data_IF_854140122145
#
_entry.id   IF_854140122145
#
_cell.length_a   1.000
_cell.length_b   1.000
_cell.length_c   1.000
_cell.angle_alpha   90.00
_cell.angle_beta   90.00
_cell.angle_gamma   90.00
#
_symmetry.space_group_name_H-M   'P 1'
#
loop_
_entity.id
_entity.type
_entity.pdbx_description
1 polymer ?
#
# COMPACT_ATOMS: atom_id res chain seq x y z
N UNK A 1 -5.00 -39.21 -23.04
CA UNK A 1 -3.36 -38.77 -22.34
C UNK A 1 -3.27 -37.69 -23.53
N UNK A 2 -2.80 -36.75 -22.97
CA UNK A 2 -2.93 -36.00 -21.83
C UNK A 2 -2.43 -34.65 -21.84
N UNK A 3 -3.06 -34.18 -21.26
CA UNK A 3 -2.78 -32.77 -20.28
C UNK A 3 -2.84 -31.68 -20.99
N UNK A 4 -4.01 -31.24 -21.24
CA UNK A 4 -4.14 -29.37 -21.38
C UNK A 4 -3.90 -28.56 -19.75
N UNK A 5 -2.76 -28.12 -19.74
CA UNK A 5 -2.50 -27.70 -18.28
C UNK A 5 -2.96 -26.38 -18.39
N UNK A 6 -4.12 -25.77 -17.67
CA UNK A 6 -4.78 -24.54 -17.91
C UNK A 6 -4.27 -23.33 -17.44
N UNK A 7 -3.22 -22.22 -18.07
CA UNK A 7 -2.90 -21.35 -17.58
C UNK A 7 -2.19 -20.73 -16.46
N UNK A 8 -0.64 -20.82 -17.30
CA UNK A 8 0.38 -20.07 -16.43
C UNK A 8 0.50 -19.03 -16.99
N UNK A 9 -0.84 -18.48 -16.73
CA UNK A 9 -0.72 -16.75 -17.23
C UNK A 9 1.05 -15.98 -16.10
N UNK A 10 2.00 -15.39 -16.74
CA UNK A 10 2.72 -14.74 -15.80
C UNK A 10 1.67 -13.43 -15.66
N UNK A 11 2.01 -13.37 -14.23
CA UNK A 11 1.18 -12.55 -12.94
C UNK A 11 2.01 -11.69 -13.60
N UNK A 12 1.85 -10.62 -14.39
CA UNK A 12 2.82 -9.50 -14.82
C UNK A 12 3.59 -8.37 -13.68
N UNK A 13 5.11 -8.02 -13.71
CA UNK A 13 5.47 -7.93 -12.71
C UNK A 13 4.89 -6.60 -12.04
N UNK A 14 4.60 -6.39 -10.94
CA UNK A 14 4.35 -4.96 -10.24
C UNK A 14 5.01 -3.81 -11.09
N UNK A 15 4.29 -2.68 -11.91
CA UNK A 15 5.02 -1.30 -12.24
C UNK A 15 4.28 -0.51 -11.30
N UNK A 16 4.95 0.99 -11.48
CA UNK A 16 4.90 1.78 -11.12
C UNK A 16 3.29 2.31 -11.53
N UNK A 17 3.05 2.36 -13.01
CA UNK A 17 1.54 2.08 -13.60
C UNK A 17 0.74 1.80 -13.07
N UNK A 18 1.04 1.15 -12.25
CA UNK A 18 -0.33 0.34 -11.87
C UNK A 18 -0.33 0.97 -10.51
N UNK A 19 0.68 0.94 -9.50
CA UNK A 19 -0.16 2.01 -8.75
C UNK A 19 -0.23 3.47 -8.67
N UNK A 20 -0.13 4.05 -9.81
CA UNK A 20 -0.75 5.00 -10.16
C UNK A 20 -2.08 5.01 -10.67
N UNK A 21 -2.44 3.99 -11.45
CA UNK A 21 -3.72 3.83 -11.75
C UNK A 21 -4.81 3.92 -10.17
N UNK A 22 -4.34 2.95 -9.46
CA UNK A 22 -5.04 2.90 -7.71
C UNK A 22 -4.94 4.07 -7.21
N UNK A 23 -3.89 5.14 -7.59
CA UNK A 23 -3.83 6.66 -6.91
C UNK A 23 -4.69 7.26 -7.54
N UNK A 24 -4.76 7.48 -8.93
CA UNK A 24 -5.93 8.41 -9.76
C UNK A 24 -7.54 8.00 -9.17
N UNK A 25 -7.80 6.64 -8.92
CA UNK A 25 -9.06 6.38 -8.51
C UNK A 25 -9.08 7.24 -7.08
N UNK A 26 -8.16 7.05 -6.40
CA UNK A 26 -8.02 7.36 -4.55
C UNK A 26 -8.04 9.19 -4.92
N UNK A 27 -7.97 9.80 -6.47
CA UNK A 27 -7.80 11.34 -6.31
C UNK A 27 -9.54 11.58 -6.47
N UNK A 28 -10.17 10.90 -6.93
CA UNK A 28 -11.78 10.86 -6.94
C UNK A 28 -12.52 11.71 -6.03
N UNK A 29 -13.57 11.87 -6.20
CA UNK A 29 -14.59 12.34 -4.87
C UNK A 29 -15.79 11.42 -4.84
N UNK A 30 -15.58 10.14 -5.68
CA UNK A 30 -16.44 9.49 -6.18
C UNK A 30 -16.77 7.90 -5.41
N UNK A 31 -15.63 8.07 -4.56
CA UNK A 31 -15.25 6.76 -3.54
C UNK A 31 -16.40 7.22 -2.25
N UNK A 32 -17.00 6.23 -1.60
CA UNK A 32 -17.26 5.94 -0.30
C UNK A 32 -16.48 5.64 0.65
N UNK A 33 -16.50 5.87 2.11
CA UNK A 33 -15.63 5.40 2.74
C UNK A 33 -15.04 3.76 2.82
N UNK A 34 -16.15 2.65 2.50
CA UNK A 34 -15.80 1.37 2.07
C UNK A 34 -14.99 1.03 1.04
N UNK A 35 -15.74 1.91 -0.13
CA UNK A 35 -14.73 1.55 -1.08
C UNK A 35 -13.58 2.38 -1.34
N UNK A 36 -13.49 3.70 -0.55
CA UNK A 36 -11.64 4.19 -0.02
C UNK A 36 -10.73 3.53 0.68
N UNK A 37 -11.64 2.07 1.65
CA UNK A 37 -10.53 1.79 2.44
C UNK A 37 -10.30 0.03 1.33
N UNK A 38 -10.93 -0.32 0.46
CA UNK A 38 -10.62 -1.04 -0.36
C UNK A 38 -9.48 -0.72 -1.56
N UNK A 39 -9.95 0.55 -1.88
CA UNK A 39 -8.50 1.40 -2.77
C UNK A 39 -7.01 0.92 -1.82
N UNK A 40 -7.54 1.49 -0.66
CA UNK A 40 -6.39 1.99 -0.04
C UNK A 40 -5.63 0.16 0.12
N UNK A 41 -6.31 -0.53 0.15
CA UNK A 41 -5.97 -1.90 0.80
C UNK A 41 -5.00 -2.56 -0.86
N UNK A 42 -5.80 -1.93 -2.19
CA UNK A 42 -4.84 -2.49 -3.06
C UNK A 42 -3.71 -2.07 -3.72
N UNK A 43 -3.99 -0.48 -2.73
CA UNK A 43 -2.73 0.10 -3.11
C UNK A 43 -1.59 -0.22 -2.56
N UNK A 44 -1.72 -0.62 -1.10
CA UNK A 44 -0.86 -1.46 -0.08
C UNK A 44 0.26 -2.19 -0.77
N UNK A 45 -1.14 -2.94 -0.92
CA UNK A 45 -0.73 -4.44 -1.80
C UNK A 45 0.03 -4.06 -2.73
N UNK A 46 -0.10 -3.39 -3.91
CA UNK A 46 0.97 -3.16 -4.88
C UNK A 46 2.21 -2.24 -4.51
N UNK A 47 2.22 -1.25 -3.63
CA UNK A 47 3.43 -0.19 -3.25
C UNK A 47 4.12 -1.61 -2.27
N UNK A 48 4.02 -2.60 -1.66
CA UNK A 48 4.73 -3.67 -0.99
C UNK A 48 5.21 -4.26 -2.19
N UNK A 49 4.68 -5.15 -3.11
CA UNK A 49 5.04 -5.87 -4.27
C UNK A 49 6.27 -4.73 -5.01
N UNK A 50 5.76 -3.30 -5.28
CA UNK A 50 6.70 -2.38 -5.98
C UNK A 50 7.72 -2.64 -5.42
N UNK A 51 7.91 -2.50 -3.89
CA UNK A 51 8.81 -2.31 -2.74
C UNK A 51 9.87 -3.58 -2.76
N UNK A 52 9.14 -4.53 -2.68
CA UNK A 52 10.25 -6.02 -2.78
C UNK A 52 11.02 -5.72 -4.11
N UNK A 53 10.66 -5.32 -5.59
CA UNK A 53 11.36 -5.43 -6.44
C UNK A 53 12.41 -4.23 -6.24
N UNK A 54 12.15 -3.11 -5.72
CA UNK A 54 12.51 -2.21 -5.85
C UNK A 54 13.84 -2.59 -4.56
N UNK A 55 13.68 -3.29 -3.58
CA UNK A 55 14.77 -3.43 -2.37
C UNK A 55 15.90 -4.38 -3.18
N UNK A 56 15.21 -5.28 -4.43
CA UNK A 56 16.78 -5.64 -5.10
C UNK A 56 17.74 -4.86 -6.12
N UNK A 57 17.10 -3.85 -5.91
CA UNK A 57 18.03 -3.26 -6.98
C UNK A 57 19.35 -2.44 -6.16
N UNK A 58 19.17 -2.44 -4.93
CA UNK A 58 20.39 -2.22 -4.46
C UNK A 58 20.57 -2.03 -2.56
N UNK A 59 21.21 -1.97 -1.54
CA UNK A 59 21.31 -2.26 0.05
C UNK A 59 20.31 -0.91 0.00
N UNK A 60 20.17 0.43 -0.52
CA UNK A 60 19.79 1.28 0.15
C UNK A 60 18.58 1.10 -0.05
N UNK A 61 18.18 0.87 -1.03
CA UNK A 61 16.35 0.39 -1.12
C UNK A 61 16.18 -0.40 -0.50
N UNK A 62 16.85 -1.66 -0.28
CA UNK A 62 16.60 -2.79 0.82
C UNK A 62 16.39 -2.06 1.88
N UNK A 63 17.62 -1.48 2.37
CA UNK A 63 16.79 -0.82 3.76
C UNK A 63 15.98 -0.09 4.13
N UNK A 64 15.45 0.66 3.33
CA UNK A 64 13.79 1.48 3.08
C UNK A 64 12.71 0.41 2.82
N UNK A 65 13.39 -0.55 2.36
CA UNK A 65 11.76 -1.44 2.17
C UNK A 65 11.37 -1.86 4.06
N UNK A 66 12.63 -2.18 4.67
CA UNK A 66 12.78 -3.10 5.77
C UNK A 66 11.47 -1.90 6.86
N UNK A 67 12.31 -1.02 6.60
CA UNK A 67 11.36 0.33 7.07
C UNK A 67 9.78 0.55 6.85
N UNK A 68 9.72 0.67 5.81
CA UNK A 68 8.21 0.39 5.18
C UNK A 68 7.26 -0.48 5.18
N UNK A 69 7.92 -1.86 5.11
CA UNK A 69 7.10 -3.22 5.83
C UNK A 69 6.47 -3.14 6.82
N UNK A 70 7.23 -2.23 8.20
CA UNK A 70 6.94 -2.10 9.57
C UNK A 70 5.71 -1.62 9.78
N UNK A 71 5.57 -0.56 8.64
CA UNK A 71 4.20 1.00 8.59
C UNK A 71 3.20 -0.24 7.59
N UNK A 72 3.73 -1.25 6.52
CA UNK A 72 2.85 -1.83 5.90
C UNK A 72 1.55 -3.30 7.07
N UNK A 73 2.74 -3.11 7.65
CA UNK A 73 1.96 -4.76 8.64
C UNK A 73 1.13 -3.86 9.38
N UNK A 74 1.09 -2.63 10.31
CA UNK A 74 0.81 -1.67 11.09
C UNK A 74 -0.92 -1.45 10.37
N UNK A 75 -0.48 -0.84 9.10
CA UNK A 75 -1.05 -0.42 8.15
C UNK A 75 -2.93 -1.83 7.84
N UNK A 76 -2.00 -2.66 7.80
CA UNK A 76 -3.19 -4.13 7.37
C UNK A 76 -3.75 -4.67 8.80
N UNK A 77 -2.93 -4.60 9.85
CA UNK A 77 -4.12 -5.09 11.08
C UNK A 77 -5.26 -3.86 11.43
N UNK A 78 -4.80 -2.44 11.55
CA UNK A 78 -5.77 -1.68 11.59
C UNK A 78 -6.93 -1.86 10.65
N UNK A 79 -6.52 -1.60 9.09
CA UNK A 79 -7.60 -1.26 8.39
C UNK A 79 -8.59 -3.01 8.73
N UNK A 80 -8.10 -4.23 9.13
CA UNK A 80 -8.95 -5.51 8.97
C UNK A 80 -9.65 -5.22 10.63
N UNK A 81 -9.01 -4.26 11.46
CA UNK A 81 -10.29 -4.02 12.29
C UNK A 81 -11.78 -3.18 11.69
N UNK A 82 -11.79 -2.82 10.50
CA UNK A 82 -12.88 -1.98 10.34
C UNK A 82 -13.60 -3.16 9.68
N UNK A 83 -14.78 -2.03 9.92
CA UNK A 83 -16.32 -3.29 9.45
C UNK A 83 -16.17 -3.71 8.01
N UNK A 84 -15.44 -2.31 6.95
CA UNK A 84 -15.16 -2.91 5.78
C UNK A 84 -14.58 -4.35 5.53
N UNK A 85 -13.95 -5.13 6.62
CA UNK A 85 -12.92 -6.03 6.19
C UNK A 85 -13.44 -7.22 7.23
N UNK A 86 -14.69 -6.78 7.90
CA UNK A 86 -15.22 -7.41 9.28
C UNK A 86 -14.86 -9.13 8.60
N UNK A 87 -15.05 -9.61 7.86
CA UNK A 87 -15.22 -10.77 6.94
C UNK A 87 -14.04 -11.23 6.13
N UNK A 88 -13.13 -10.39 6.26
CA UNK A 88 -11.60 -10.63 5.09
C UNK A 88 -10.80 -10.65 6.39
N UNK A 89 -9.61 -12.01 6.15
CA UNK A 89 -8.47 -11.65 6.47
C UNK A 89 -7.46 -11.05 5.81
N UNK A 90 -6.70 -9.84 5.73
CA UNK A 90 -6.30 -9.28 5.17
C UNK A 90 -4.90 -9.70 5.29
N UNK A 91 -4.27 -10.06 4.36
CA UNK A 91 -2.54 -10.37 4.45
C UNK A 91 -1.84 -9.60 3.27
N UNK A 92 -1.09 -9.29 3.54
CA UNK A 92 0.62 -8.63 2.47
C UNK A 92 0.65 -9.49 1.21
N UNK A 93 1.08 -9.70 0.68
CA UNK A 93 1.46 -10.03 -0.33
C UNK A 93 2.81 -10.19 -0.67
N UNK A 94 2.98 -11.17 -0.71
CA UNK A 94 4.87 -11.80 -1.12
C UNK A 94 5.43 -12.14 -2.26
N UNK A 95 6.19 -11.63 -2.95
CA UNK A 95 6.86 -11.96 -3.97
C UNK A 95 7.60 -13.67 -3.72
N UNK A 96 7.32 -14.64 -4.28
CA UNK A 96 7.96 -15.75 -3.75
C UNK A 96 9.39 -15.54 -4.78
N UNK A 97 9.82 -15.03 -6.11
CA UNK A 97 10.71 -13.98 -6.57
C UNK A 97 10.50 -12.98 -7.08
N UNK A 98 10.37 -11.95 -6.52
CA UNK A 98 10.47 -10.91 -7.52
C UNK A 98 11.67 -10.69 -8.22
N UNK A 99 11.08 -10.34 -9.33
CA UNK A 99 12.35 -9.79 -10.34
C UNK A 99 12.64 -8.24 -10.04
N UNK A 100 14.41 -7.80 -10.38
CA UNK A 100 14.54 -5.91 -9.79
C UNK A 100 13.85 -5.62 -11.03
N UNK A 101 13.50 -4.12 -10.52
CA UNK A 101 12.90 -3.20 -10.93
C UNK A 101 14.36 -2.76 -12.59
N UNK A 102 14.09 -2.32 -13.20
CA UNK A 102 15.00 -1.74 -14.12
C UNK A 102 15.30 -0.25 -13.83
N UNK A 103 17.02 -0.31 -13.73
CA UNK A 103 17.32 1.09 -13.47
C UNK A 103 16.33 2.70 -13.89
N UNK A 104 15.97 2.62 -14.85
CA UNK A 104 15.31 3.65 -15.42
C UNK A 104 14.06 4.38 -14.86
N UNK A 105 13.50 2.86 -14.26
CA UNK A 105 11.97 2.86 -13.45
C UNK A 105 11.97 3.21 -11.82
N UNK A 106 13.55 3.32 -11.06
CA UNK A 106 13.86 3.24 -9.88
C UNK A 106 12.82 4.66 -9.57
N UNK A 107 13.30 5.69 -10.21
CA UNK A 107 12.68 6.98 -9.18
C UNK A 107 11.74 6.86 -9.48
N UNK A 108 11.12 6.78 -10.63
CA UNK A 108 9.48 6.15 -11.07
C UNK A 108 8.60 6.15 -10.12
N UNK A 109 9.49 4.68 -9.71
CA UNK A 109 8.58 4.05 -8.34
C UNK A 109 8.32 4.28 -7.18
N UNK A 110 9.78 5.24 -6.87
CA UNK A 110 10.18 6.18 -5.68
C UNK A 110 9.01 6.97 -5.86
N UNK A 111 8.80 7.84 -6.76
CA UNK A 111 7.55 8.64 -6.91
C UNK A 111 6.11 8.63 -6.79
N UNK A 112 5.57 6.94 -7.34
CA UNK A 112 4.66 6.32 -7.57
C UNK A 112 4.24 5.94 -5.84
N UNK A 113 4.97 5.69 -5.19
CA UNK A 113 5.05 5.21 -3.91
C UNK A 113 4.76 6.26 -2.91
N UNK A 114 5.23 7.17 -2.85
CA UNK A 114 5.46 8.45 -2.20
C UNK A 114 3.62 9.35 -2.59
N UNK A 115 3.57 9.09 -3.57
CA UNK A 115 2.16 9.57 -4.49
C UNK A 115 1.47 9.55 -3.98
N UNK A 116 1.04 7.81 -3.89
CA UNK A 116 0.28 6.88 -3.47
C UNK A 116 -0.03 7.28 -1.98
N UNK A 117 1.01 7.32 -1.44
CA UNK A 117 0.84 7.69 0.54
C UNK A 117 0.44 9.10 0.67
N UNK A 118 0.63 9.98 -0.19
CA UNK A 118 -0.13 11.46 0.09
C UNK A 118 -1.34 11.43 -0.78
N UNK A 119 -1.76 10.76 -1.53
CA UNK A 119 -2.91 10.72 -2.04
C UNK A 119 -4.21 9.88 -1.37
N UNK A 120 -3.59 8.46 -0.45
CA UNK A 120 -4.21 7.61 -0.08
C UNK A 120 -4.74 8.12 1.69
N UNK A 121 -3.64 9.20 2.06
CA UNK A 121 -3.95 9.79 3.53
C UNK A 121 -4.79 11.01 2.95
N UNK A 122 -4.46 11.81 2.27
CA UNK A 122 -5.87 12.90 1.81
C UNK A 122 -7.25 12.11 1.55
N UNK A 123 -7.13 11.25 0.97
CA UNK A 123 -8.45 10.18 0.38
C UNK A 123 -9.30 9.65 2.08
N UNK A 124 -8.46 9.21 3.10
CA UNK A 124 -8.57 8.26 3.96
C UNK A 124 -9.80 9.88 4.93
N UNK A 125 -8.67 10.97 5.49
CA UNK A 125 -9.35 11.99 6.00
C UNK A 125 -10.82 12.05 5.28
N UNK A 126 -10.70 12.91 4.00
CA UNK A 126 -11.99 12.98 3.46
C UNK A 126 -12.93 12.39 3.71
N UNK A 127 -12.64 10.99 3.82
CA UNK A 127 -14.24 9.82 3.73
C UNK A 127 -14.19 9.97 4.88
N UNK A 128 -13.34 9.93 6.07
CA UNK A 128 -13.52 9.69 7.33
C UNK A 128 -14.87 9.91 8.05
N UNK A 129 -15.48 11.19 7.82
CA UNK A 129 -16.63 11.36 8.29
C UNK A 129 -18.13 10.78 7.61
N UNK A 130 -17.77 10.29 7.16
CA UNK A 130 -18.93 9.81 5.87
C UNK A 130 -18.91 8.11 6.34
N UNK A 131 -17.80 7.33 7.19
CA UNK A 131 -17.62 5.92 7.60
C UNK A 131 -18.94 5.80 8.37
N UNK A 132 -19.48 4.75 8.38
CA UNK A 132 -20.86 4.33 8.60
C UNK A 132 -20.64 4.04 10.05
N UNK A 133 -19.90 3.42 10.54
CA UNK A 133 -19.49 2.83 12.18
C UNK A 133 -18.22 4.38 12.70
N UNK A 134 -18.49 4.52 13.76
CA UNK A 134 -17.62 5.38 14.76
C UNK A 134 -16.28 4.53 15.15
N UNK A 135 -15.75 3.33 15.01
CA UNK A 135 -14.88 2.83 14.63
C UNK A 135 -14.30 2.88 13.25
N UNK A 136 -14.49 2.95 12.31
CA UNK A 136 -14.07 2.76 11.23
C UNK A 136 -13.60 4.17 10.35
N UNK A 137 -14.45 5.15 11.45
CA UNK A 137 -13.70 6.38 11.32
C UNK A 137 -12.52 6.98 12.23
N UNK A 138 -12.39 6.34 12.96
CA UNK A 138 -11.41 6.42 14.18
C UNK A 138 -10.27 5.50 13.09
N UNK A 139 -10.17 4.81 12.35
CA UNK A 139 -9.63 3.96 12.31
C UNK A 139 -8.68 4.89 10.74
N UNK A 140 -9.20 5.30 10.07
CA UNK A 140 -9.56 5.95 8.68
C UNK A 140 -8.55 7.11 9.00
N UNK A 141 -8.70 7.91 10.14
CA UNK A 141 -8.20 9.03 10.45
C UNK A 141 -6.76 8.70 11.39
N UNK A 142 -6.63 7.23 12.24
CA UNK A 142 -6.09 7.44 12.85
C UNK A 142 -4.73 6.54 11.62
N UNK A 143 -5.09 5.80 10.85
CA UNK A 143 -4.23 4.95 9.57
C UNK A 143 -3.66 5.85 8.42
N UNK A 144 -4.55 7.35 8.81
CA UNK A 144 -3.97 8.46 7.43
C UNK A 144 -2.95 8.90 7.97
N UNK A 145 -2.30 9.22 9.26
CA UNK A 145 -1.62 9.22 10.22
C UNK A 145 0.08 8.44 9.33
N UNK A 146 -0.11 7.13 9.85
CA UNK A 146 0.36 5.95 9.92
C UNK A 146 0.84 5.52 8.45
N UNK A 147 -0.31 5.56 7.09
CA UNK A 147 0.14 5.79 5.59
C UNK A 147 1.06 7.21 5.02
N UNK A 148 0.68 8.13 5.67
CA UNK A 148 1.51 9.53 5.53
C UNK A 148 3.40 9.09 6.03
N UNK A 149 3.70 7.96 6.74
CA UNK A 149 4.89 7.52 7.58
C UNK A 149 5.29 6.63 6.46
N UNK A 150 4.42 6.10 5.43
CA UNK A 150 4.94 5.18 4.55
C UNK A 150 5.62 6.22 3.38
N UNK A 151 5.47 7.03 2.90
CA UNK A 151 5.95 8.18 2.05
C UNK A 151 7.57 8.28 2.59
N UNK A 152 7.39 8.44 3.94
CA UNK A 152 8.88 8.74 5.07
C UNK A 152 9.63 7.68 4.57
N UNK A 153 9.51 6.46 4.90
CA UNK A 153 10.04 5.63 4.86
C UNK A 153 10.93 5.44 3.47
N UNK A 154 10.28 5.33 2.02
CA UNK A 154 10.85 5.43 1.25
C UNK A 154 11.19 6.72 0.78
N UNK A 155 11.37 7.54 1.22
CA UNK A 155 12.27 8.47 1.24
C UNK A 155 13.80 8.55 2.25
N UNK A 156 13.46 7.52 3.37
CA UNK A 156 14.94 7.07 3.74
C UNK A 156 14.69 8.11 5.33
N UNK A 157 13.47 8.31 5.61
CA UNK A 157 13.12 8.99 6.93
C UNK A 157 12.64 8.28 7.87
N UNK A 158 13.68 7.85 9.21
CA UNK A 158 13.14 7.21 10.13
C UNK A 158 11.82 7.72 10.98
N UNK A 159 10.92 6.90 10.70
CA UNK A 159 9.97 7.37 11.72
C UNK A 159 10.61 7.30 12.68
N UNK A 160 10.21 8.02 13.82
CA UNK A 160 10.13 7.49 15.59
C UNK A 160 9.49 6.87 16.06
N UNK A 161 9.20 5.47 15.60
CA UNK A 161 8.12 5.26 16.78
C UNK A 161 8.02 5.70 17.92
N UNK A 162 7.95 6.31 18.49
CA UNK A 162 6.96 6.84 20.17
C UNK A 162 5.78 7.12 19.80
N UNK A 163 5.23 6.23 19.89
CA UNK A 163 3.64 6.12 20.62
C UNK A 163 3.77 6.77 22.01
N UNK A 164 3.83 7.95 22.55
CA UNK A 164 3.76 8.60 23.85
C UNK A 164 2.46 8.00 24.12
N UNK A 165 2.39 7.79 25.01
CA UNK A 165 1.50 6.72 25.79
C UNK A 165 0.74 8.06 26.63
#
# INVERSE_FOLDING_TARGET
>A
MSLDTPGDTPVEPVTPALLRGVTEDLRTDALDAPEALKRVWSGLCLARLLGLRLALVDRKWRQRQVNAESVEHQLTRDLGTTATFADTVLALPGETTPEPLAEHEVEDAVAALVEFSATARRRMLAVAPQAAQWHDERVLRHDSLVIGQLAAAWLGQRGSYRLDR
#
